data_IF_221630339699
#
_entry.id   IF_221630339699
#
_cell.length_a   1.000
_cell.length_b   1.000
_cell.length_c   1.000
_cell.angle_alpha   90.00
_cell.angle_beta   90.00
_cell.angle_gamma   90.00
#
_symmetry.space_group_name_H-M   'P 1'
#
loop_
_entity.id
_entity.type
_entity.pdbx_description
1 polymer ?
#
# COMPACT_ATOMS: atom_id res chain seq x y z
N UNK A 1 39.61 57.84 -6.97
CA UNK A 1 38.49 57.10 -6.51
C UNK A 1 37.90 56.52 -7.38
N UNK A 2 37.85 56.48 -9.06
CA UNK A 2 37.00 56.06 -10.05
C UNK A 2 37.60 54.27 -10.02
N UNK A 3 38.92 53.96 -9.91
CA UNK A 3 39.04 52.30 -10.09
C UNK A 3 39.08 51.70 -9.04
N UNK A 4 38.75 52.12 -7.65
CA UNK A 4 38.08 51.26 -6.48
C UNK A 4 36.61 50.99 -6.68
N UNK A 5 35.65 51.78 -7.17
CA UNK A 5 34.22 51.29 -7.32
C UNK A 5 34.52 50.43 -8.84
N UNK A 6 35.14 50.44 -9.44
CA UNK A 6 34.92 49.57 -10.72
C UNK A 6 35.61 48.21 -10.54
N UNK A 7 36.72 48.30 -9.32
CA UNK A 7 37.09 46.61 -9.27
C UNK A 7 36.16 45.82 -8.16
N UNK A 8 35.27 46.86 -7.23
CA UNK A 8 33.96 46.41 -6.29
C UNK A 8 33.09 45.67 -7.03
N UNK A 9 32.88 46.45 -8.08
CA UNK A 9 31.14 46.25 -8.96
C UNK A 9 31.99 44.73 -9.99
N UNK A 10 32.92 44.67 -10.56
CA UNK A 10 33.71 43.41 -11.02
C UNK A 10 33.75 42.24 -10.06
N UNK A 11 33.87 42.93 -8.82
CA UNK A 11 33.73 41.42 -7.53
C UNK A 11 32.98 40.85 -7.42
N UNK A 12 31.86 41.28 -7.35
CA UNK A 12 29.95 41.66 -6.98
C UNK A 12 29.45 40.47 -8.51
N UNK A 13 29.79 40.95 -9.74
CA UNK A 13 29.21 40.40 -10.68
C UNK A 13 30.14 38.81 -10.80
N UNK A 14 31.41 38.51 -10.23
CA UNK A 14 31.28 36.98 -10.76
C UNK A 14 30.52 36.00 -9.50
N UNK A 15 30.47 36.56 -8.54
CA UNK A 15 30.10 35.65 -7.45
C UNK A 15 28.83 35.18 -7.94
N UNK A 16 27.79 35.86 -8.76
CA UNK A 16 26.69 35.46 -8.77
C UNK A 16 26.02 34.46 -10.12
N UNK A 17 27.04 34.38 -10.55
CA UNK A 17 27.05 32.89 -11.94
C UNK A 17 27.44 32.18 -12.12
N UNK A 18 27.51 31.45 -10.56
CA UNK A 18 28.01 30.10 -10.19
C UNK A 18 26.58 29.49 -10.03
N UNK A 19 26.07 28.84 -11.88
CA UNK A 19 25.41 28.35 -12.70
C UNK A 19 25.44 27.09 -11.41
N UNK A 20 23.90 26.47 -10.50
CA UNK A 20 23.79 25.38 -10.06
C UNK A 20 23.69 24.49 -11.10
N UNK A 21 24.78 23.44 -11.78
CA UNK A 21 24.10 22.24 -12.73
C UNK A 21 23.44 21.70 -11.90
N UNK A 22 23.10 21.64 -11.93
CA UNK A 22 22.15 20.39 -11.59
C UNK A 22 22.19 18.75 -12.34
N UNK A 23 22.97 18.42 -11.99
CA UNK A 23 23.59 17.09 -13.46
C UNK A 23 22.19 16.04 -12.55
N UNK A 24 21.46 15.87 -13.39
CA UNK A 24 20.28 15.27 -13.51
C UNK A 24 20.87 13.55 -13.63
N UNK A 25 20.45 12.70 -12.56
CA UNK A 25 21.15 11.42 -12.50
C UNK A 25 20.66 10.38 -13.29
N UNK A 26 19.11 10.20 -13.83
CA UNK A 26 18.75 9.27 -14.91
C UNK A 26 18.52 9.95 -16.28
N UNK A 27 17.59 11.02 -15.93
CA UNK A 27 17.11 12.21 -16.91
C UNK A 27 16.63 13.51 -16.60
N UNK A 28 16.17 14.52 -16.96
CA UNK A 28 15.37 15.54 -16.11
C UNK A 28 13.90 14.83 -16.23
N UNK A 29 13.08 14.69 -16.95
CA UNK A 29 11.96 13.82 -17.08
C UNK A 29 11.49 12.90 -16.20
N UNK A 30 12.64 11.61 -16.45
CA UNK A 30 12.82 10.69 -15.02
C UNK A 30 12.82 11.36 -14.00
N UNK A 31 13.66 12.03 -13.55
CA UNK A 31 14.15 12.17 -12.19
C UNK A 31 13.11 13.02 -11.73
N UNK A 32 12.44 14.30 -12.43
CA UNK A 32 11.33 15.03 -12.39
C UNK A 32 9.83 14.21 -11.76
N UNK A 33 10.03 13.16 -12.66
CA UNK A 33 8.68 12.44 -12.59
C UNK A 33 8.76 11.60 -11.10
N UNK A 34 9.76 10.96 -11.40
CA UNK A 34 10.28 9.92 -9.55
C UNK A 34 10.46 10.58 -8.54
N UNK A 35 11.28 11.80 -8.54
CA UNK A 35 11.51 12.11 -7.07
C UNK A 35 10.58 13.48 -7.01
N UNK A 36 10.45 14.26 -7.67
CA UNK A 36 9.59 15.33 -7.51
C UNK A 36 7.99 15.31 -7.11
N UNK A 37 8.10 14.04 -7.99
CA UNK A 37 6.58 13.37 -8.18
C UNK A 37 6.38 12.53 -6.93
N UNK A 38 7.30 11.68 -6.52
CA UNK A 38 6.72 10.96 -4.80
C UNK A 38 7.41 12.36 -3.99
N UNK A 39 7.78 12.99 -3.84
CA UNK A 39 8.26 13.81 -2.47
C UNK A 39 6.47 14.89 -2.34
N UNK A 40 6.64 15.34 -3.93
CA UNK A 40 5.01 15.87 -3.84
C UNK A 40 3.88 14.62 -3.14
N UNK A 41 3.54 13.64 -3.47
CA UNK A 41 2.58 12.91 -3.35
C UNK A 41 3.05 12.32 -1.78
N UNK A 42 4.51 12.31 -1.45
CA UNK A 42 4.57 12.34 0.52
C UNK A 42 3.82 13.28 0.95
N UNK A 43 4.06 14.34 0.56
CA UNK A 43 3.42 15.81 0.96
C UNK A 43 2.17 15.99 0.88
N UNK A 44 1.78 15.50 0.32
CA UNK A 44 0.19 15.40 -0.02
C UNK A 44 -0.47 14.30 0.67
N UNK A 45 0.15 13.47 1.42
CA UNK A 45 -0.62 12.33 1.91
C UNK A 45 -0.41 13.19 3.62
N UNK A 46 0.73 13.52 3.70
CA UNK A 46 0.91 14.10 5.27
C UNK A 46 -0.06 15.59 5.58
N UNK A 47 -0.35 16.19 4.22
CA UNK A 47 -1.33 17.37 3.83
C UNK A 47 -2.94 16.66 4.64
N UNK A 48 -3.29 15.37 4.15
CA UNK A 48 -4.20 14.62 4.42
C UNK A 48 -4.28 14.31 5.53
N UNK A 49 -3.19 13.92 6.20
CA UNK A 49 -3.44 13.37 7.90
C UNK A 49 -3.50 14.68 8.81
N UNK A 50 -2.83 15.54 8.39
CA UNK A 50 -3.05 16.97 8.87
C UNK A 50 -4.19 17.35 9.29
N UNK A 51 -4.52 17.74 7.62
CA UNK A 51 -6.15 18.17 7.71
C UNK A 51 -7.47 17.20 8.61
N UNK A 52 -7.05 15.69 8.57
CA UNK A 52 -8.21 14.90 9.49
C UNK A 52 -7.94 15.19 10.78
N UNK A 53 -7.01 15.55 10.76
CA UNK A 53 -6.97 15.57 12.74
C UNK A 53 -7.36 17.11 12.92
N UNK A 54 -7.29 17.58 12.05
CA UNK A 54 -7.30 19.36 12.22
C UNK A 54 -9.43 19.20 12.25
N UNK A 55 -10.19 18.50 11.37
CA UNK A 55 -11.30 18.30 11.07
C UNK A 55 -12.01 17.83 11.77
N UNK A 56 -11.92 16.48 12.28
CA UNK A 56 -12.76 15.40 12.77
C UNK A 56 -12.22 15.42 14.31
N UNK A 57 -13.22 14.84 14.88
CA UNK A 57 -13.23 14.86 16.37
C UNK A 57 -12.63 14.03 16.76
N UNK A 58 -12.56 13.18 16.23
CA UNK A 58 -12.02 11.33 16.27
C UNK A 58 -11.50 11.05 15.15
N UNK A 59 -10.27 11.11 14.60
CA UNK A 59 -10.18 11.20 13.23
C UNK A 59 -9.50 9.29 12.98
N UNK A 60 -9.42 8.43 13.78
CA UNK A 60 -9.58 7.25 13.75
C UNK A 60 -10.43 6.73 13.42
N UNK A 61 -11.80 7.03 13.91
CA UNK A 61 -13.26 6.45 13.62
C UNK A 61 -13.77 7.17 12.83
N UNK A 62 -13.66 8.43 12.97
CA UNK A 62 -14.98 9.35 12.36
C UNK A 62 -13.92 9.25 10.87
N UNK A 63 -15.16 9.16 9.40
CA UNK A 63 -14.91 8.68 7.91
C UNK A 63 -14.67 10.18 7.38
N UNK A 64 -13.15 10.58 6.67
CA UNK A 64 -13.40 11.69 5.88
C UNK A 64 -14.16 11.71 4.36
N UNK A 65 -14.26 10.80 4.40
CA UNK A 65 -15.22 10.84 3.34
C UNK A 65 -15.75 8.96 3.17
N UNK A 66 -16.98 8.67 2.82
CA UNK A 66 -17.80 7.58 2.41
C UNK A 66 -17.86 7.36 0.68
N UNK A 67 -16.85 6.18 0.48
CA UNK A 67 -16.61 5.62 -0.71
C UNK A 67 -17.95 4.35 -0.79
N UNK A 68 -18.89 4.94 -1.96
CA UNK A 68 -20.08 3.79 -2.37
C UNK A 68 -19.40 3.24 -3.82
N UNK A 69 -19.25 1.58 -3.22
CA UNK A 69 -19.49 0.69 -4.50
C UNK A 69 -19.79 -0.60 -4.36
N UNK A 70 -21.04 -0.74 -5.64
CA UNK A 70 -22.12 -2.30 -5.70
C UNK A 70 -22.37 -2.11 -4.53
N UNK A 71 -23.15 -1.14 -3.65
CA UNK A 71 -23.72 -0.66 -2.26
C UNK A 71 -23.43 -0.79 -1.15
N UNK A 72 -21.59 -0.87 -1.24
CA UNK A 72 -21.04 -1.14 0.04
C UNK A 72 -20.41 0.28 0.07
N UNK A 73 -20.90 0.43 1.48
CA UNK A 73 -20.05 1.62 2.12
C UNK A 73 -19.24 1.95 2.86
N UNK A 74 -17.84 2.06 2.15
CA UNK A 74 -16.16 2.01 2.61
C UNK A 74 -16.09 3.37 3.35
N UNK A 75 -16.14 3.49 4.89
CA UNK A 75 -15.76 4.50 5.42
C UNK A 75 -14.28 4.67 5.16
N UNK A 76 -13.20 5.84 4.46
CA UNK A 76 -11.89 5.80 4.77
C UNK A 76 -12.07 6.93 6.05
N UNK A 77 -11.64 6.21 6.65
CA UNK A 77 -11.29 6.74 7.96
C UNK A 77 -9.75 7.08 8.26
N UNK A 78 -8.82 7.73 8.88
CA UNK A 78 -7.67 7.62 8.71
C UNK A 78 -6.44 6.43 8.71
N UNK A 79 -7.59 5.73 9.93
CA UNK A 79 -6.61 4.26 10.27
C UNK A 79 -6.61 3.44 8.89
N UNK A 80 -7.84 3.46 7.99
CA UNK A 80 -8.07 2.62 6.95
C UNK A 80 -7.35 3.38 5.99
N UNK A 81 -6.95 4.69 5.86
CA UNK A 81 -6.19 5.24 4.69
C UNK A 81 -4.53 4.59 5.17
N UNK A 82 -4.18 4.63 6.49
CA UNK A 82 -2.90 4.78 6.80
C UNK A 82 -2.36 3.46 7.20
N UNK A 83 -2.98 2.22 7.41
CA UNK A 83 -3.13 0.55 7.00
C UNK A 83 -3.18 0.18 5.46
N UNK A 84 -4.05 0.96 4.61
CA UNK A 84 -3.95 0.86 3.42
C UNK A 84 -2.77 1.46 2.37
N UNK A 85 -2.30 2.52 2.76
CA UNK A 85 -1.03 3.34 2.40
C UNK A 85 -0.17 2.45 2.81
N UNK A 86 0.62 1.76 3.94
CA UNK A 86 1.47 0.59 4.50
C UNK A 86 1.21 -0.50 3.80
N UNK A 87 -0.04 -1.49 3.83
CA UNK A 87 0.09 -2.79 2.77
C UNK A 87 0.20 -2.20 1.55
N UNK A 88 -0.18 -1.38 0.64
CA UNK A 88 0.35 -0.94 -0.78
C UNK A 88 1.79 -0.25 -1.35
N UNK A 89 1.85 0.49 0.14
CA UNK A 89 3.64 1.28 -0.65
C UNK A 89 4.33 0.87 -0.17
N UNK A 90 4.79 0.08 1.13
CA UNK A 90 5.86 -0.31 1.45
C UNK A 90 5.87 -2.09 1.87
N UNK A 91 4.40 -2.69 1.85
CA UNK A 91 4.39 -4.00 1.92
C UNK A 91 4.23 -5.20 0.40
N UNK A 92 3.79 -3.91 -0.30
CA UNK A 92 3.69 -4.92 -1.61
C UNK A 92 4.75 -4.53 -2.82
N UNK A 93 5.57 -3.90 -2.78
CA UNK A 93 7.08 -3.78 -3.66
C UNK A 93 8.02 -5.33 -2.82
N UNK A 94 7.75 -5.24 -1.45
CA UNK A 94 8.59 -6.22 -0.91
C UNK A 94 8.13 -7.78 -0.99
N UNK A 95 6.24 -7.63 -0.65
CA UNK A 95 5.87 -9.03 -0.97
C UNK A 95 6.20 -9.26 -3.07
N UNK A 96 6.26 -8.62 -3.45
CA UNK A 96 6.34 -8.56 -5.09
C UNK A 96 7.62 -8.55 -5.39
N UNK A 97 8.62 -8.30 -4.71
CA UNK A 97 10.20 -8.38 -4.52
C UNK A 97 10.02 -10.38 -4.18
N UNK A 98 9.66 -10.55 -3.46
CA UNK A 98 9.70 -11.74 -2.79
C UNK A 98 8.91 -13.04 -4.04
N UNK A 99 7.78 -12.68 -3.83
CA UNK A 99 7.16 -13.54 -5.16
C UNK A 99 7.82 -13.75 -6.64
N UNK A 100 8.34 -12.48 -7.13
CA UNK A 100 9.35 -12.75 -8.23
C UNK A 100 10.49 -13.59 -8.01
N UNK A 101 11.06 -13.50 -7.32
CA UNK A 101 12.44 -14.44 -7.07
C UNK A 101 11.91 -16.22 -6.91
N UNK A 102 10.42 -15.92 -5.92
CA UNK A 102 10.22 -17.61 -6.19
C UNK A 102 9.04 -18.31 -6.78
N UNK A 103 8.13 -17.20 -7.32
CA UNK A 103 6.81 -17.80 -7.61
C UNK A 103 7.16 -17.55 -8.91
N UNK A 104 7.74 -16.96 -9.58
CA UNK A 104 7.73 -16.45 -11.24
C UNK A 104 9.16 -16.62 -11.70
N UNK A 105 10.24 -17.31 -10.54
CA UNK A 105 11.53 -17.87 -11.49
C UNK A 105 11.02 -19.13 -12.11
N UNK A 106 10.86 -19.45 -13.19
CA UNK A 106 11.24 -21.19 -13.44
C UNK A 106 11.93 -21.83 -13.07
N UNK A 107 12.81 -21.72 -12.68
CA UNK A 107 14.47 -22.59 -12.43
C UNK A 107 14.14 -23.41 -10.91
N UNK A 108 13.50 -22.01 -10.19
CA UNK A 108 12.93 -22.88 -8.84
C UNK A 108 12.36 -23.23 -8.63
N UNK A 109 11.37 -23.11 -9.83
CA UNK A 109 10.30 -24.62 -10.03
C UNK A 109 10.41 -25.80 -10.01
N UNK A 110 11.75 -25.82 -11.35
CA UNK A 110 12.27 -27.24 -11.38
C UNK A 110 12.76 -27.93 -10.73
N UNK A 111 13.13 -27.26 -9.56
CA UNK A 111 13.91 -27.76 -8.36
C UNK A 111 12.96 -27.55 -6.81
N UNK A 112 12.17 -26.97 -7.00
CA UNK A 112 11.63 -26.89 -5.47
C UNK A 112 9.51 -26.69 -5.87
N UNK A 113 9.84 -27.14 -6.84
CA UNK A 113 8.15 -27.01 -7.38
C UNK A 113 6.88 -28.53 -6.74
N UNK A 114 8.00 -28.91 -6.15
CA UNK A 114 6.73 -29.48 -4.87
C UNK A 114 6.06 -29.01 -3.79
N UNK A 115 7.67 -28.20 -2.93
CA UNK A 115 7.39 -27.48 -1.84
C UNK A 115 6.72 -26.35 -2.20
N UNK A 116 6.87 -25.78 -3.59
CA UNK A 116 5.82 -24.51 -4.03
C UNK A 116 4.21 -24.85 -4.01
N UNK A 117 4.13 -25.77 -4.30
CA UNK A 117 2.47 -26.46 -4.78
C UNK A 117 2.03 -26.89 -3.28
N UNK A 118 2.81 -27.01 -2.47
CA UNK A 118 2.69 -27.57 -0.79
C UNK A 118 2.21 -26.33 0.00
N UNK A 119 2.78 -24.74 -0.49
CA UNK A 119 2.69 -23.30 0.19
C UNK A 119 1.68 -22.78 -0.18
N UNK A 120 1.13 -22.95 -1.65
CA UNK A 120 -0.25 -22.61 -1.85
C UNK A 120 -1.50 -23.41 -1.29
N UNK A 121 -1.54 -24.89 -1.35
CA UNK A 121 -2.61 -25.97 -0.67
C UNK A 121 -2.05 -25.09 1.06
N UNK A 122 -1.41 -24.98 2.01
CA UNK A 122 -1.35 -24.17 2.90
C UNK A 122 -1.91 -23.16 3.13
N UNK A 123 -1.36 -22.43 1.89
CA UNK A 123 -2.32 -20.65 1.82
C UNK A 123 -3.66 -21.04 1.93
N UNK A 124 -4.15 -21.62 0.62
CA UNK A 124 -5.78 -22.11 0.87
C UNK A 124 -6.22 -22.35 2.09
N UNK A 125 -5.90 -23.03 2.67
CA UNK A 125 -6.07 -24.05 4.39
C UNK A 125 -7.11 -22.36 4.95
N UNK A 126 -6.57 -21.82 5.47
CA UNK A 126 -7.07 -20.24 5.74
C UNK A 126 -8.63 -19.96 5.72
N UNK A 127 -8.40 -19.42 4.40
CA UNK A 127 -9.26 -19.02 3.45
C UNK A 127 -11.17 -20.22 3.43
N UNK A 128 -10.13 -21.53 3.05
CA UNK A 128 -11.58 -22.36 3.20
C UNK A 128 -11.65 -22.92 4.78
N UNK A 129 -11.04 -22.86 5.61
CA UNK A 129 -11.71 -22.55 6.66
C UNK A 129 -12.56 -21.93 7.77
N UNK A 130 -12.72 -20.47 6.62
CA UNK A 130 -14.00 -19.95 7.72
C UNK A 130 -14.58 -19.91 6.21
N UNK A 131 -14.61 -20.62 4.85
CA UNK A 131 -15.99 -20.30 4.12
C UNK A 131 -16.59 -21.63 4.05
N UNK A 132 -15.50 -23.06 4.18
CA UNK A 132 -16.58 -24.24 4.11
C UNK A 132 -17.82 -24.68 5.23
N UNK A 133 -17.79 -24.12 6.70
CA UNK A 133 -19.11 -23.89 6.91
C UNK A 133 -19.78 -23.15 6.62
N UNK A 134 -19.60 -22.36 6.12
CA UNK A 134 -20.61 -21.45 5.11
C UNK A 134 -21.40 -22.18 4.09
N UNK A 135 -20.86 -22.94 3.42
CA UNK A 135 -21.01 -23.46 2.28
C UNK A 135 -21.73 -25.00 2.79
N UNK A 136 -20.97 -25.51 3.81
CA UNK A 136 -22.11 -26.90 4.15
C UNK A 136 -23.23 -26.41 4.73
N UNK A 137 -23.43 -25.27 5.19
CA UNK A 137 -24.81 -24.78 5.74
C UNK A 137 -25.55 -24.19 4.87
N UNK A 138 -24.91 -23.99 3.19
CA UNK A 138 -25.91 -23.40 2.39
C UNK A 138 -26.30 -24.44 1.41
N UNK A 139 -25.60 -26.01 1.85
CA UNK A 139 -26.02 -26.75 0.76
C UNK A 139 -27.20 -28.07 1.90
N UNK A 140 -26.79 -27.93 3.19
CA UNK A 140 -27.71 -28.47 4.05
C UNK A 140 -29.11 -28.27 4.00
N UNK A 141 -29.75 -27.17 3.38
CA UNK A 141 -30.95 -27.15 3.08
C UNK A 141 -31.89 -27.93 2.18
N UNK A 142 -30.71 -28.57 1.48
CA UNK A 142 -31.06 -29.22 -0.01
C UNK A 142 -31.49 -30.27 0.64
N UNK A 143 -31.25 -30.78 1.73
CA UNK A 143 -30.87 -32.01 2.46
C UNK A 143 -31.86 -32.30 3.79
N UNK A 144 -32.71 -31.17 3.69
CA UNK A 144 -33.64 -30.97 5.05
C UNK A 144 -33.31 -30.23 6.76
N UNK A 145 -31.86 -30.15 6.31
CA UNK A 145 -31.21 -30.17 7.54
C UNK A 145 -30.76 -28.78 7.80
N UNK A 146 -31.53 -27.90 8.70
CA UNK A 146 -30.52 -26.33 8.88
C UNK A 146 -29.95 -26.13 10.18
N UNK A 147 -28.98 -25.49 9.11
CA UNK A 147 -27.49 -25.49 10.59
C UNK A 147 -27.88 -23.79 11.04
N UNK A 148 -27.24 -23.80 12.40
CA UNK A 148 -27.64 -22.08 12.69
C UNK A 148 -26.25 -21.62 12.51
N UNK A 149 -26.40 -20.12 12.24
CA UNK A 149 -25.29 -19.76 12.27
C UNK A 149 -23.95 -19.52 12.60
N UNK A 150 -24.73 -19.65 14.81
CA UNK A 150 -23.56 -19.76 15.42
C UNK A 150 -22.74 -21.27 15.66
N UNK A 151 -23.68 -21.66 15.07
CA UNK A 151 -22.63 -23.34 14.58
C UNK A 151 -21.74 -23.31 13.84
N UNK A 152 -22.24 -22.03 12.48
CA UNK A 152 -21.20 -22.24 11.94
C UNK A 152 -19.99 -21.73 11.87
N UNK A 153 -20.51 -20.58 12.69
CA UNK A 153 -18.76 -19.50 13.30
C UNK A 153 -18.19 -20.64 14.38
N UNK A 154 -19.06 -21.26 15.19
CA UNK A 154 -18.40 -22.44 16.03
C UNK A 154 -17.10 -23.31 15.25
N UNK A 155 -17.89 -23.93 14.39
CA UNK A 155 -16.99 -24.56 13.32
C UNK A 155 -15.97 -24.05 12.43
N UNK A 156 -15.70 -22.94 12.00
CA UNK A 156 -14.95 -22.35 11.39
C UNK A 156 -13.81 -21.87 12.47
N UNK A 157 -14.30 -21.76 14.06
CA UNK A 157 -13.30 -20.84 15.14
C UNK A 157 -12.27 -22.76 15.69
N UNK A 158 -13.39 -23.67 15.83
CA UNK A 158 -12.37 -24.99 16.03
C UNK A 158 -11.69 -25.61 15.19
N UNK A 159 -11.94 -25.36 13.47
CA UNK A 159 -11.28 -25.03 12.21
C UNK A 159 -9.15 -24.93 13.01
N UNK A 160 -9.00 -24.16 13.94
CA UNK A 160 -7.70 -23.16 14.03
C UNK A 160 -7.38 -23.03 15.76
N UNK A 161 -8.41 -24.09 16.08
CA UNK A 161 -7.89 -24.42 18.00
C UNK A 161 -6.96 -25.79 17.67
#
# INVERSE_FOLDING_TARGET
MTVFLEFMQASLSSRFSKQIRFTWILSPKKDLLFYIGSALVGWMYVGIIVFAILTLDNPLKDALAVVRIGGLNIPLTLEFLVVLSWALILDAPHVWATLGRTLFDPDEWRVRGREIRFSFIWFLIGPMAITLPYFVGSVTPFFGVTISAATLATGSILFFV
#
